data_IF_295477467554
#
_entry.id   IF_295477467554
#
_cell.length_a   1.000
_cell.length_b   1.000
_cell.length_c   1.000
_cell.angle_alpha   90.00
_cell.angle_beta   90.00
_cell.angle_gamma   90.00
#
_symmetry.space_group_name_H-M   'P 1'
#
loop_
_entity.id
_entity.type
_entity.pdbx_description
1 polymer ?
#
# COMPACT_ATOMS: atom_id res chain seq x y z
N UNK A 1 8.43 18.04 -10.27
CA UNK A 1 8.22 16.90 -9.84
C UNK A 1 7.27 15.53 -10.10
N UNK A 2 5.95 16.27 -9.36
CA UNK A 2 5.01 15.87 -9.68
C UNK A 2 4.26 14.61 -11.30
N UNK A 3 4.33 15.66 -12.40
CA UNK A 3 4.16 15.42 -13.46
C UNK A 3 5.08 14.27 -14.00
N UNK A 4 6.18 13.97 -13.52
CA UNK A 4 7.45 13.22 -13.98
C UNK A 4 7.17 11.86 -13.36
N UNK A 5 6.64 11.62 -12.12
CA UNK A 5 6.41 10.57 -11.03
C UNK A 5 5.10 9.69 -12.07
N UNK A 6 3.91 10.74 -12.30
CA UNK A 6 3.24 10.47 -12.74
C UNK A 6 2.93 9.29 -14.30
N UNK A 7 4.34 10.25 -15.07
CA UNK A 7 4.74 9.57 -16.75
C UNK A 7 5.39 8.40 -16.63
N UNK A 8 6.39 8.22 -15.33
CA UNK A 8 7.05 6.41 -14.90
C UNK A 8 6.05 5.69 -14.80
N UNK A 9 4.96 5.89 -14.30
CA UNK A 9 3.80 5.12 -13.25
C UNK A 9 2.86 4.91 -14.58
N UNK A 10 2.31 6.02 -15.43
CA UNK A 10 1.26 5.81 -16.31
C UNK A 10 2.24 4.79 -17.49
N UNK A 11 3.29 5.04 -17.75
CA UNK A 11 4.57 4.26 -18.66
C UNK A 11 3.91 2.32 -18.17
N UNK A 12 4.47 2.32 -17.16
CA UNK A 12 3.79 1.01 -16.88
C UNK A 12 2.57 0.17 -16.91
N UNK A 13 1.77 1.12 -17.36
CA UNK A 13 0.14 0.46 -17.29
C UNK A 13 0.36 0.61 -19.15
N UNK A 14 0.98 1.74 -19.45
CA UNK A 14 0.92 1.68 -21.25
C UNK A 14 2.16 0.62 -21.96
N UNK A 15 2.58 0.21 -20.78
CA UNK A 15 3.50 -0.71 -21.94
C UNK A 15 3.25 -2.50 -21.46
N UNK A 16 2.22 -2.52 -19.97
CA UNK A 16 1.85 -3.33 -20.15
C UNK A 16 0.71 -3.85 -21.00
N UNK A 17 -0.09 -2.84 -21.10
CA UNK A 17 -0.89 -2.32 -21.74
C UNK A 17 -1.36 -2.70 -23.58
N UNK A 18 0.28 -1.62 -23.86
CA UNK A 18 0.05 -1.97 -25.15
C UNK A 18 1.23 -3.75 -25.87
N UNK A 19 2.00 -3.96 -24.51
CA UNK A 19 2.24 -6.00 -25.20
C UNK A 19 1.51 -6.21 -24.73
N UNK A 20 -0.03 -6.75 -23.62
CA UNK A 20 -0.98 -7.40 -24.00
C UNK A 20 -1.91 -7.65 -24.91
N UNK A 21 -1.82 -6.40 -25.80
CA UNK A 21 -2.55 -6.01 -27.23
C UNK A 21 -1.73 -6.43 -28.34
N UNK A 22 -0.24 -6.00 -28.19
CA UNK A 22 0.59 -5.91 -29.32
C UNK A 22 0.98 -7.70 -29.61
N UNK A 23 0.34 -8.56 -28.68
CA UNK A 23 0.94 -10.11 -28.81
C UNK A 23 -0.28 -10.47 -29.66
N UNK A 24 -1.60 -10.36 -29.04
CA UNK A 24 -3.08 -11.16 -30.14
C UNK A 24 -3.20 -10.46 -31.59
N UNK A 25 -2.83 -9.06 -31.70
CA UNK A 25 -2.78 -8.32 -32.84
C UNK A 25 -1.80 -8.80 -33.96
N UNK A 26 -0.54 -8.90 -33.33
CA UNK A 26 0.43 -9.47 -34.02
C UNK A 26 0.17 -11.10 -34.39
N UNK A 27 -0.29 -11.44 -33.63
CA UNK A 27 -0.78 -12.97 -34.37
C UNK A 27 -1.65 -13.35 -35.11
N UNK A 28 -3.15 -12.25 -35.06
CA UNK A 28 -4.33 -12.18 -35.96
C UNK A 28 -3.74 -12.35 -37.04
N UNK A 29 -2.72 -11.16 -37.18
CA UNK A 29 -2.23 -10.35 -38.70
C UNK A 29 -1.13 -11.39 -39.04
N UNK A 30 -0.53 -12.05 -38.71
CA UNK A 30 -0.02 -13.07 -39.04
C UNK A 30 -0.36 -14.71 -39.57
N UNK A 31 -1.13 -14.92 -38.56
CA UNK A 31 -1.69 -16.49 -38.25
C UNK A 31 -3.03 -16.18 -38.92
N UNK A 32 -4.03 -15.51 -38.81
CA UNK A 32 -5.19 -15.59 -39.12
C UNK A 32 -6.12 -15.61 -37.90
N UNK A 33 -5.58 -16.68 -36.99
CA UNK A 33 -6.16 -17.14 -35.79
C UNK A 33 -5.14 -16.44 -34.24
N UNK A 34 -6.18 -16.30 -33.32
CA UNK A 34 -5.38 -15.91 -31.93
C UNK A 34 -5.52 -16.90 -30.64
N UNK A 35 -4.43 -18.06 -30.70
CA UNK A 35 -4.73 -19.02 -29.69
C UNK A 35 -4.80 -18.41 -28.16
N UNK A 36 -5.57 -19.32 -27.87
CA UNK A 36 -6.68 -19.41 -26.42
C UNK A 36 -5.41 -19.02 -25.36
N UNK A 37 -3.95 -19.80 -25.28
CA UNK A 37 -2.91 -19.46 -25.00
C UNK A 37 -2.15 -18.10 -24.60
N UNK A 38 -2.39 -17.31 -25.89
CA UNK A 38 -2.24 -16.18 -25.76
C UNK A 38 -3.14 -14.96 -25.49
N UNK A 39 -4.18 -15.16 -25.80
CA UNK A 39 -5.06 -14.44 -24.19
C UNK A 39 -5.06 -14.70 -23.15
N UNK A 40 -4.46 -15.78 -22.33
CA UNK A 40 -4.51 -16.20 -21.41
C UNK A 40 -3.34 -15.32 -20.74
N UNK A 41 -1.92 -15.12 -21.47
CA UNK A 41 -0.72 -14.80 -21.66
C UNK A 41 -1.00 -13.23 -21.12
N UNK A 42 -1.89 -12.59 -22.09
CA UNK A 42 -2.21 -11.26 -22.20
C UNK A 42 -3.24 -10.77 -20.88
N UNK A 43 -3.84 -11.56 -20.70
CA UNK A 43 -4.98 -11.33 -19.40
C UNK A 43 -4.14 -11.48 -17.75
N UNK A 44 -3.27 -12.80 -18.01
CA UNK A 44 -2.06 -12.98 -16.74
C UNK A 44 -1.58 -11.52 -16.69
N UNK A 45 -0.99 -10.96 -17.70
CA UNK A 45 -0.14 -9.54 -17.59
C UNK A 45 -0.64 -8.71 -17.42
N UNK A 46 -2.35 -8.48 -17.75
CA UNK A 46 -2.86 -6.79 -17.13
C UNK A 46 -3.50 -7.42 -15.78
N UNK A 47 -3.75 -8.74 -15.59
CA UNK A 47 -4.19 -8.81 -13.60
C UNK A 47 -2.68 -8.80 -12.82
N UNK A 48 -1.64 -9.23 -13.35
CA UNK A 48 -0.63 -9.46 -12.52
C UNK A 48 0.07 -7.72 -12.37
N UNK A 49 0.06 -7.13 -13.26
CA UNK A 49 0.06 -5.48 -13.16
C UNK A 49 -0.54 -4.61 -12.41
N UNK A 50 -1.82 -5.48 -12.45
CA UNK A 50 -2.75 -4.32 -11.72
C UNK A 50 -2.71 -5.01 -10.33
N UNK A 51 -2.58 -5.96 -9.98
CA UNK A 51 -1.88 -6.27 -8.51
C UNK A 51 -0.66 -5.75 -7.95
N UNK A 52 0.22 -6.07 -8.82
CA UNK A 52 1.82 -5.00 -8.33
C UNK A 52 1.35 -3.82 -8.06
N UNK A 53 0.57 -3.24 -8.69
CA UNK A 53 0.06 -1.96 -8.46
C UNK A 53 -0.81 -1.45 -7.19
N UNK A 54 -1.62 -1.99 -7.16
CA UNK A 54 -2.15 -2.25 -5.85
C UNK A 54 -1.87 -2.19 -4.56
N UNK A 55 -0.79 -3.71 -4.46
CA UNK A 55 0.23 -4.00 -3.77
C UNK A 55 1.35 -2.74 -3.63
N UNK A 56 1.68 -1.93 -4.31
CA UNK A 56 2.73 -0.56 -3.77
C UNK A 56 1.72 0.24 -3.37
N UNK A 57 0.62 0.16 -3.80
CA UNK A 57 0.00 1.40 -3.20
C UNK A 57 -1.20 1.01 -1.89
N UNK A 58 -1.08 -0.05 -1.36
CA UNK A 58 -1.22 -0.57 -0.28
C UNK A 58 0.12 -0.38 1.04
N UNK A 59 1.23 -0.88 0.51
CA UNK A 59 2.09 -0.11 1.21
C UNK A 59 2.81 1.17 1.26
N UNK A 60 2.56 1.84 0.37
CA UNK A 60 3.11 3.06 0.33
C UNK A 60 1.98 3.95 1.09
N UNK A 61 0.69 3.83 1.49
CA UNK A 61 -0.37 4.88 2.51
C UNK A 61 0.01 3.91 4.18
N UNK A 62 0.69 2.76 4.41
CA UNK A 62 1.06 2.40 5.46
C UNK A 62 2.32 2.87 6.44
N UNK A 63 2.98 3.45 5.67
CA UNK A 63 4.22 4.15 6.53
C UNK A 63 4.05 5.96 6.66
N UNK A 64 4.11 5.85 8.01
CA UNK A 64 4.19 7.20 8.09
C UNK A 64 5.30 7.46 8.41
N UNK A 65 5.52 8.67 7.62
CA UNK A 65 6.64 9.50 6.97
C UNK A 65 6.75 10.60 8.35
N UNK A 66 5.59 10.98 9.12
CA UNK A 66 6.00 11.98 10.42
C UNK A 66 4.93 12.11 11.03
N UNK A 67 4.91 11.91 12.68
CA UNK A 67 4.20 11.99 13.53
C UNK A 67 4.75 13.24 14.41
N UNK A 68 3.35 14.26 14.13
CA UNK A 68 3.32 15.64 15.58
C UNK A 68 2.16 15.57 16.74
N UNK A 69 2.76 15.66 17.52
CA UNK A 69 1.54 16.10 18.67
C UNK A 69 1.08 17.62 18.29
N UNK A 70 -0.37 17.85 18.53
CA UNK A 70 -0.47 19.39 18.29
C UNK A 70 -1.25 19.62 19.12
N UNK A 71 -1.26 20.78 19.61
CA UNK A 71 -2.29 21.76 20.65
C UNK A 71 -3.81 21.89 20.40
N UNK A 72 -4.32 21.87 21.41
CA UNK A 72 -5.71 21.85 21.34
C UNK A 72 -6.30 22.75 20.47
N UNK A 73 -7.23 22.34 19.65
CA UNK A 73 -7.83 23.76 18.94
C UNK A 73 -8.45 24.84 19.73
N UNK A 74 -8.76 24.50 20.98
CA UNK A 74 -9.58 25.82 21.81
C UNK A 74 -9.13 25.66 23.08
N UNK A 75 -9.10 26.44 24.06
CA UNK A 75 -8.91 26.24 25.46
C UNK A 75 -9.64 25.14 26.06
N UNK A 76 -9.25 24.24 26.63
CA UNK A 76 -9.71 23.20 27.41
C UNK A 76 -10.24 21.58 26.06
N UNK A 77 -10.05 21.76 24.83
CA UNK A 77 -10.02 20.66 23.95
C UNK A 77 -9.39 19.60 24.17
N UNK A 78 -9.75 18.35 23.27
CA UNK A 78 -8.60 17.48 23.63
C UNK A 78 -7.26 17.40 22.04
N UNK A 79 -6.28 17.02 22.96
CA UNK A 79 -5.37 16.79 22.23
C UNK A 79 -5.17 16.29 20.84
N UNK A 80 -4.30 16.69 19.82
CA UNK A 80 -4.73 16.32 18.73
C UNK A 80 -3.55 15.69 18.16
N UNK A 81 -3.42 14.68 17.09
CA UNK A 81 -2.02 13.84 16.06
C UNK A 81 -2.43 13.96 15.17
N UNK A 82 -1.18 14.63 14.14
CA UNK A 82 -0.88 14.56 12.77
C UNK A 82 -0.14 14.07 12.58
N UNK A 83 -0.61 13.26 11.68
CA UNK A 83 0.12 11.90 10.42
C UNK A 83 0.39 12.42 9.47
N UNK A 84 1.65 12.06 9.41
CA UNK A 84 1.99 12.22 7.52
C UNK A 84 2.42 11.09 7.06
N UNK A 85 1.48 10.89 6.14
CA UNK A 85 1.81 9.62 5.16
C UNK A 85 1.80 9.99 3.42
N UNK A 86 2.62 9.06 2.74
CA UNK A 86 3.24 9.29 1.66
C UNK A 86 2.22 8.74 0.97
N UNK A 87 0.75 9.26 0.27
CA UNK A 87 0.28 8.73 -0.98
C UNK A 87 0.98 8.12 -2.12
N UNK A 88 0.67 7.23 -2.73
CA UNK A 88 0.81 6.27 -4.05
C UNK A 88 2.04 7.12 -4.98
N UNK A 89 1.09 8.26 -5.21
CA UNK A 89 1.73 9.41 -5.83
C UNK A 89 3.08 10.42 -5.80
N UNK A 90 3.48 9.74 -4.33
CA UNK A 90 4.41 10.84 -3.58
C UNK A 90 4.14 12.12 -3.44
N UNK A 91 2.78 12.63 -3.18
CA UNK A 91 2.20 13.11 -2.56
C UNK A 91 2.21 13.72 -1.14
N UNK A 92 2.07 14.26 -0.08
CA UNK A 92 2.20 14.34 1.24
C UNK A 92 0.43 14.50 1.70
N UNK A 93 -0.11 13.24 2.43
CA UNK A 93 -1.29 13.53 3.04
C UNK A 93 -1.06 13.90 3.91
N UNK A 94 -1.81 14.37 4.87
CA UNK A 94 -1.93 14.91 6.29
C UNK A 94 -2.97 14.80 7.23
N UNK A 95 -3.21 13.75 7.90
CA UNK A 95 -4.69 13.06 8.81
C UNK A 95 -4.21 13.84 10.25
N UNK A 96 -4.78 14.61 10.62
CA UNK A 96 -5.50 14.83 11.66
C UNK A 96 -6.63 14.23 13.03
N UNK A 97 -6.28 13.42 13.58
CA UNK A 97 -7.14 13.11 14.53
C UNK A 97 -6.76 13.14 16.18
N UNK A 98 -7.92 12.70 16.91
CA UNK A 98 -7.75 12.88 18.12
C UNK A 98 -6.83 12.20 18.43
N UNK A 99 -5.88 12.07 19.95
CA UNK A 99 -5.29 11.68 20.62
C UNK A 99 -6.27 10.50 20.95
N UNK A 100 -7.50 10.86 21.52
CA UNK A 100 -8.28 9.67 22.22
C UNK A 100 -8.85 8.60 21.18
N UNK A 101 -9.06 9.21 19.74
CA UNK A 101 -9.31 7.80 18.91
C UNK A 101 -8.43 7.05 18.48
N UNK A 102 -7.03 7.13 18.52
CA UNK A 102 -5.69 6.22 18.50
C UNK A 102 -5.85 5.01 19.21
N UNK A 103 -5.80 4.00 18.58
CA UNK A 103 -5.86 2.46 19.49
C UNK A 103 -4.58 2.12 19.66
N UNK A 104 -3.93 2.21 20.56
CA UNK A 104 -2.30 1.82 20.87
C UNK A 104 -2.33 0.25 20.41
N UNK A 105 -1.28 0.09 19.76
CA UNK A 105 -1.09 -1.19 18.47
C UNK A 105 -0.50 -2.49 19.79
N UNK A 106 -0.44 -1.85 21.13
CA UNK A 106 -0.20 -2.99 22.21
C UNK A 106 -0.94 -2.80 23.73
N UNK A 107 -2.68 -2.23 23.46
CA UNK A 107 -3.77 -2.04 24.17
C UNK A 107 -4.35 -3.75 24.70
N UNK A 108 -3.79 -3.69 26.36
CA UNK A 108 -3.96 -4.66 26.91
C UNK A 108 -2.98 -5.95 27.25
N UNK A 109 -2.02 -5.33 26.75
CA UNK A 109 -0.70 -5.93 26.96
C UNK A 109 0.16 -5.65 28.31
N UNK A 110 0.31 -6.02 29.20
CA UNK A 110 1.45 -5.75 30.15
C UNK A 110 2.56 -5.45 30.01
N UNK A 111 3.17 -4.34 30.77
CA UNK A 111 3.98 -3.09 30.17
C UNK A 111 5.53 -4.35 29.99
N UNK A 112 5.62 -5.24 30.51
CA UNK A 112 6.69 -6.42 30.73
C UNK A 112 6.96 -7.08 29.30
N UNK A 113 5.25 -7.49 28.79
CA UNK A 113 5.34 -8.03 27.68
C UNK A 113 5.35 -7.54 26.86
N UNK A 114 4.85 -6.37 26.87
CA UNK A 114 5.29 -5.50 25.53
C UNK A 114 6.84 -5.01 25.50
N UNK A 115 7.57 -4.54 26.31
CA UNK A 115 8.92 -4.83 25.92
C UNK A 115 9.91 -5.82 25.65
N UNK A 116 9.19 -6.99 25.72
CA UNK A 116 9.95 -8.32 25.59
C UNK A 116 9.59 -8.72 24.03
N UNK A 117 8.24 -8.33 23.79
CA UNK A 117 7.71 -8.22 22.56
C UNK A 117 8.48 -7.32 21.43
N UNK A 118 9.18 -6.16 22.05
CA UNK A 118 9.50 -4.91 20.95
C UNK A 118 10.90 -5.20 21.08
N UNK A 119 11.53 -6.24 21.72
CA UNK A 119 12.46 -7.05 21.71
C UNK A 119 13.43 -8.20 20.77
N UNK A 120 12.08 -8.71 20.63
CA UNK A 120 11.28 -9.90 19.91
C UNK A 120 10.58 -9.15 18.34
N UNK A 121 11.87 -8.60 17.51
CA UNK A 121 11.62 -7.85 16.62
C UNK A 121 10.61 -8.81 15.27
N UNK A 122 11.03 -10.38 15.28
CA UNK A 122 10.59 -11.34 14.33
C UNK A 122 8.93 -11.60 15.05
N UNK A 123 8.87 -11.30 16.11
CA UNK A 123 7.58 -11.64 16.32
C UNK A 123 6.28 -10.36 16.54
N UNK A 124 6.93 -9.39 16.66
CA UNK A 124 6.44 -7.85 16.59
C UNK A 124 6.23 -7.23 15.50
N UNK A 125 6.76 -8.11 13.54
CA UNK A 125 7.08 -7.91 12.43
C UNK A 125 5.17 -9.13 12.08
N UNK A 126 5.52 -10.44 12.65
CA UNK A 126 3.95 -10.94 12.76
C UNK A 126 2.74 -10.24 13.56
N UNK A 127 3.16 -9.62 14.46
CA UNK A 127 1.49 -9.16 15.20
C UNK A 127 0.84 -8.05 14.14
N UNK A 128 2.00 -7.12 14.09
CA UNK A 128 1.74 -6.02 12.41
C UNK A 128 1.74 -6.05 10.85
N UNK A 129 1.78 -7.05 10.76
CA UNK A 129 1.15 -7.85 9.78
C UNK A 129 -0.09 -8.91 9.59
N UNK A 130 -0.57 -8.68 11.08
CA UNK A 130 -1.84 -9.81 11.18
C UNK A 130 -1.91 -10.97 10.98
N UNK A 131 -0.27 -11.80 10.92
CA UNK A 131 -0.16 -12.98 10.92
C UNK A 131 -0.62 -14.55 11.81
N UNK A 132 -1.03 -13.41 12.53
CA UNK A 132 -0.72 -14.19 14.08
C UNK A 132 -1.83 -14.46 14.97
N UNK A 133 -3.33 -14.39 14.23
CA UNK A 133 -4.72 -14.72 14.97
C UNK A 133 -5.43 -16.00 14.65
N UNK A 134 -5.02 -16.81 14.42
CA UNK A 134 -5.54 -18.07 13.61
C UNK A 134 -4.21 -19.45 14.58
N UNK A 135 -4.74 -19.41 15.73
CA UNK A 135 -4.09 -20.63 16.88
C UNK A 135 -5.28 -21.10 17.30
N UNK A 136 -6.60 -21.41 17.14
CA UNK A 136 -7.71 -22.06 18.06
C UNK A 136 -7.37 -23.52 18.14
#
# INVERSE_FOLDING_TARGET
MVPFRVLVRLKVFQLAGVAGLAIPINSFLGEGEVTGVQVLLAGLLVVGSGVASTTLWFFSQRYVGELAALPPAAPGGAERLRFSVLDFWGNRQEHVVRAADVIPPFEGLERGAAKELVLDRPRMMRLLTGEGVNEG
#
